data_IF_677103518735
#
_entry.id   IF_677103518735
#
_cell.length_a   1.000
_cell.length_b   1.000
_cell.length_c   1.000
_cell.angle_alpha   90.00
_cell.angle_beta   90.00
_cell.angle_gamma   90.00
#
_symmetry.space_group_name_H-M   'P 1'
#
loop_
_entity.id
_entity.type
_entity.pdbx_description
1 polymer ?
2 non-polymer ?
3 non-polymer ?
4 water ?
#
# COMPACT_ATOMS: atom_id res chain seq x y z
N UNK A 7 18.60 -5.86 -2.28
CA UNK A 7 17.35 -5.19 -1.92
C UNK A 7 16.47 -6.08 -1.03
N UNK A 8 16.56 -7.40 -1.23
CA UNK A 8 15.70 -8.32 -0.50
C UNK A 8 15.86 -8.12 0.99
N UNK A 9 17.10 -7.91 1.42
CA UNK A 9 17.40 -7.77 2.84
C UNK A 9 16.89 -6.44 3.40
N UNK A 10 17.07 -5.37 2.63
CA UNK A 10 16.50 -4.07 2.97
C UNK A 10 14.99 -4.18 3.16
N UNK A 11 14.32 -4.84 2.20
CA UNK A 11 12.88 -4.99 2.26
C UNK A 11 12.47 -5.75 3.52
N UNK A 12 13.21 -6.81 3.82
CA UNK A 12 12.94 -7.62 5.01
C UNK A 12 13.01 -6.79 6.29
N UNK A 13 14.11 -6.06 6.44
CA UNK A 13 14.32 -5.24 7.62
C UNK A 13 13.21 -4.21 7.74
N UNK A 14 12.79 -3.64 6.60
CA UNK A 14 11.68 -2.69 6.61
C UNK A 14 10.36 -3.34 7.01
N UNK A 15 10.00 -4.44 6.36
CA UNK A 15 8.74 -5.09 6.67
C UNK A 15 8.70 -5.53 8.14
N UNK A 16 9.82 -6.01 8.65
CA UNK A 16 9.89 -6.41 10.06
C UNK A 16 9.77 -5.22 11.01
N UNK A 17 9.85 -3.99 10.49
CA UNK A 17 9.74 -2.82 11.36
C UNK A 17 8.34 -2.22 11.41
N UNK A 18 7.45 -2.68 10.52
CA UNK A 18 6.09 -2.16 10.43
C UNK A 18 5.15 -3.03 11.25
N UNK A 19 4.47 -2.44 12.24
CA UNK A 19 3.67 -3.28 13.16
C UNK A 19 2.69 -4.21 12.43
N UNK A 20 1.99 -3.71 11.42
CA UNK A 20 1.05 -4.55 10.69
C UNK A 20 1.69 -5.83 10.16
N UNK A 21 2.91 -5.71 9.63
CA UNK A 21 3.56 -6.82 8.92
C UNK A 21 4.55 -7.62 9.76
N UNK A 22 5.06 -7.04 10.85
CA UNK A 22 6.00 -7.78 11.70
C UNK A 22 5.33 -8.96 12.39
N UNK A 23 4.01 -9.01 12.32
CA UNK A 23 3.26 -10.10 12.92
C UNK A 23 3.12 -11.30 11.97
N UNK A 24 3.58 -11.13 10.73
CA UNK A 24 3.54 -12.20 9.74
C UNK A 24 4.77 -13.10 9.88
N UNK A 25 4.61 -14.40 9.64
CA UNK A 25 5.77 -15.31 9.61
C UNK A 25 6.87 -14.79 8.68
N UNK A 26 8.13 -14.97 9.07
CA UNK A 26 9.22 -14.43 8.28
C UNK A 26 9.34 -15.05 6.89
N UNK A 27 8.84 -16.28 6.70
CA UNK A 27 8.84 -16.88 5.38
C UNK A 27 7.84 -16.16 4.47
N UNK A 28 6.73 -15.71 5.04
CA UNK A 28 5.77 -14.90 4.29
C UNK A 28 6.36 -13.53 3.95
N UNK A 29 7.07 -12.94 4.91
CA UNK A 29 7.75 -11.67 4.62
C UNK A 29 8.80 -11.83 3.51
N UNK A 30 9.50 -12.97 3.52
CA UNK A 30 10.51 -13.24 2.50
C UNK A 30 9.88 -13.34 1.12
N UNK A 31 8.72 -13.99 1.03
CA UNK A 31 8.02 -14.08 -0.23
C UNK A 31 7.54 -12.70 -0.68
N UNK A 32 7.06 -11.89 0.26
CA UNK A 32 6.67 -10.53 -0.08
C UNK A 32 7.85 -9.74 -0.62
N UNK A 33 8.98 -9.84 0.05
CA UNK A 33 10.17 -9.13 -0.40
C UNK A 33 10.59 -9.59 -1.79
N UNK A 34 10.26 -10.83 -2.11
CA UNK A 34 10.60 -11.43 -3.38
C UNK A 34 9.79 -10.86 -4.53
N UNK A 35 8.51 -10.67 -4.27
CA UNK A 35 7.56 -10.35 -5.34
C UNK A 35 7.20 -8.88 -5.45
N UNK A 36 7.49 -8.09 -4.44
CA UNK A 36 7.10 -6.68 -4.47
C UNK A 36 7.87 -5.91 -5.52
N UNK A 37 7.27 -4.83 -6.02
CA UNK A 37 7.96 -3.92 -6.93
C UNK A 37 8.10 -2.58 -6.25
N UNK A 38 9.32 -2.07 -6.22
CA UNK A 38 9.55 -0.76 -5.65
C UNK A 38 9.21 0.28 -6.71
N UNK A 39 8.30 1.20 -6.39
CA UNK A 39 7.89 2.21 -7.35
C UNK A 39 8.05 3.61 -6.75
N UNK A 40 8.43 4.55 -7.61
CA UNK A 40 8.78 5.90 -7.15
C UNK A 40 7.91 6.99 -7.76
N UNK A 41 7.60 8.01 -6.94
CA UNK A 41 6.75 9.10 -7.36
C UNK A 41 7.34 10.45 -6.96
N UNK A 42 6.96 11.48 -7.69
CA UNK A 42 7.38 12.84 -7.33
C UNK A 42 6.19 13.62 -6.78
N UNK A 43 6.46 14.75 -6.14
CA UNK A 43 5.41 15.56 -5.53
C UNK A 43 4.29 15.90 -6.51
N UNK A 44 3.05 15.63 -6.09
CA UNK A 44 1.89 15.96 -6.90
C UNK A 44 1.48 14.87 -7.88
N UNK A 45 2.24 13.78 -7.93
CA UNK A 45 1.93 12.69 -8.85
C UNK A 45 0.80 11.82 -8.31
N UNK A 46 -0.22 11.56 -9.13
CA UNK A 46 -1.30 10.68 -8.70
C UNK A 46 -0.82 9.26 -8.66
N UNK A 47 -0.99 8.61 -7.51
CA UNK A 47 -0.60 7.22 -7.34
C UNK A 47 -1.79 6.34 -7.65
N UNK A 48 -2.95 6.75 -7.15
CA UNK A 48 -4.22 6.06 -7.40
C UNK A 48 -5.25 7.11 -7.71
N UNK A 49 -6.14 6.83 -8.67
CA UNK A 49 -7.26 7.71 -8.97
C UNK A 49 -8.56 7.05 -8.61
N UNK A 50 -9.41 7.76 -7.88
CA UNK A 50 -10.72 7.23 -7.51
C UNK A 50 -11.47 6.83 -8.77
N UNK A 51 -12.12 5.68 -8.73
CA UNK A 51 -12.92 5.23 -9.84
C UNK A 51 -12.24 4.27 -10.80
N UNK A 52 -10.91 4.18 -10.72
CA UNK A 52 -10.19 3.25 -11.58
C UNK A 52 -10.35 1.86 -11.01
N UNK A 53 -10.08 0.84 -11.82
CA UNK A 53 -10.05 -0.53 -11.32
C UNK A 53 -8.62 -0.94 -10.96
N UNK A 54 -8.44 -1.47 -9.75
CA UNK A 54 -7.10 -1.69 -9.19
C UNK A 54 -6.86 -3.14 -8.83
N UNK A 55 -5.57 -3.51 -8.78
CA UNK A 55 -5.13 -4.88 -8.48
C UNK A 55 -3.86 -4.84 -7.63
N UNK A 56 -3.55 -3.70 -7.03
CA UNK A 56 -2.28 -3.55 -6.31
C UNK A 56 -2.45 -2.89 -4.95
N UNK A 57 -1.60 -3.32 -4.03
CA UNK A 57 -1.55 -2.83 -2.65
C UNK A 57 -0.22 -2.11 -2.47
N UNK A 58 -0.22 -1.03 -1.69
CA UNK A 58 0.97 -0.17 -1.53
C UNK A 58 1.40 -0.03 -0.07
N UNK A 59 2.70 -0.16 0.19
CA UNK A 59 3.24 0.13 1.51
C UNK A 59 4.25 1.26 1.31
N UNK A 60 4.09 2.33 2.06
CA UNK A 60 4.98 3.47 1.91
C UNK A 60 6.32 3.22 2.63
N UNK A 61 7.42 3.24 1.88
CA UNK A 61 8.73 3.06 2.50
C UNK A 61 9.52 4.36 2.55
N UNK A 62 9.02 5.39 1.88
CA UNK A 62 9.62 6.71 1.95
C UNK A 62 8.61 7.77 1.51
N UNK A 63 8.54 8.86 2.28
CA UNK A 63 7.71 9.99 1.90
C UNK A 63 6.33 10.00 2.53
N UNK A 64 5.45 10.84 1.99
CA UNK A 64 4.09 10.98 2.49
C UNK A 64 3.14 11.13 1.30
N UNK A 65 1.89 10.71 1.49
CA UNK A 65 0.89 10.88 0.45
C UNK A 65 -0.36 11.54 1.02
N UNK A 66 -1.11 12.21 0.16
CA UNK A 66 -2.42 12.74 0.52
C UNK A 66 -3.53 11.88 -0.06
N UNK A 67 -4.58 11.66 0.73
CA UNK A 67 -5.74 10.87 0.29
C UNK A 67 -6.92 11.82 0.19
N UNK A 68 -7.64 11.78 -0.94
CA UNK A 68 -8.84 12.62 -1.13
C UNK A 68 -9.94 11.80 -1.77
N UNK A 69 -11.20 12.25 -1.66
CA UNK A 69 -12.33 11.48 -2.21
C UNK A 69 -13.52 12.36 -2.59
N UNK A 70 -14.23 11.94 -3.64
CA UNK A 70 -15.47 12.59 -4.06
C UNK A 70 -16.15 13.37 -2.93
N UNK A 76 -16.51 18.05 -6.16
CA UNK A 76 -15.11 18.31 -5.81
C UNK A 76 -14.61 17.36 -4.73
N UNK A 77 -13.35 16.93 -4.84
CA UNK A 77 -12.81 16.00 -3.85
C UNK A 77 -12.60 16.69 -2.49
N UNK A 78 -12.69 15.91 -1.43
CA UNK A 78 -12.43 16.38 -0.08
C UNK A 78 -11.17 15.71 0.44
N UNK A 79 -10.37 16.44 1.20
CA UNK A 79 -9.15 15.88 1.79
C UNK A 79 -9.52 14.92 2.92
N UNK A 80 -8.97 13.70 2.90
CA UNK A 80 -9.29 12.74 3.94
C UNK A 80 -8.18 12.63 4.98
N UNK A 81 -6.96 12.42 4.53
CA UNK A 81 -5.85 12.23 5.45
C UNK A 81 -4.51 12.15 4.73
N UNK A 82 -3.44 12.24 5.49
CA UNK A 82 -2.11 12.01 4.94
C UNK A 82 -1.53 10.73 5.54
N UNK A 83 -0.81 9.98 4.72
CA UNK A 83 -0.17 8.75 5.16
C UNK A 83 1.34 8.86 4.98
N UNK A 84 2.10 8.16 5.82
CA UNK A 84 3.53 8.28 5.84
C UNK A 84 4.25 6.94 5.85
N UNK A 85 5.55 6.97 6.10
CA UNK A 85 6.37 5.76 6.04
C UNK A 85 5.84 4.67 6.97
N UNK A 86 5.67 3.47 6.44
CA UNK A 86 5.14 2.36 7.20
C UNK A 86 3.64 2.22 7.10
N UNK A 87 2.96 3.26 6.65
CA UNK A 87 1.52 3.17 6.37
C UNK A 87 1.29 2.47 5.05
N UNK A 88 0.05 2.08 4.78
CA UNK A 88 -0.28 1.36 3.57
C UNK A 88 -1.65 1.78 3.05
N UNK A 89 -1.93 1.44 1.80
CA UNK A 89 -3.18 1.83 1.16
C UNK A 89 -3.40 1.00 -0.08
N UNK A 90 -4.61 1.05 -0.62
CA UNK A 90 -4.96 0.33 -1.84
C UNK A 90 -5.65 -1.00 -1.58
N UNK A 91 -6.00 -1.27 -0.33
CA UNK A 91 -6.61 -2.56 -0.02
C UNK A 91 -8.08 -2.65 -0.46
N UNK A 92 -8.77 -1.51 -0.56
CA UNK A 92 -10.20 -1.61 -0.82
C UNK A 92 -10.49 -2.23 -2.18
N UNK A 93 -9.69 -1.90 -3.19
CA UNK A 93 -9.91 -2.50 -4.51
C UNK A 93 -9.56 -3.99 -4.52
N UNK A 94 -8.94 -4.47 -3.45
CA UNK A 94 -8.59 -5.88 -3.35
C UNK A 94 -9.56 -6.61 -2.43
N UNK A 95 -10.60 -5.92 -1.98
CA UNK A 95 -11.60 -6.50 -1.09
C UNK A 95 -12.94 -6.44 -1.79
N UNK A 96 -13.40 -7.57 -2.34
CA UNK A 96 -14.67 -7.58 -3.04
C UNK A 96 -14.53 -7.05 -4.44
N UNK A 97 -15.17 -5.91 -4.72
CA UNK A 97 -15.09 -5.28 -6.02
C UNK A 97 -13.74 -4.59 -6.21
N UNK A 98 -13.29 -4.46 -7.45
CA UNK A 98 -11.96 -3.93 -7.70
C UNK A 98 -11.88 -2.43 -7.98
N UNK A 99 -12.83 -1.65 -7.50
CA UNK A 99 -12.81 -0.21 -7.79
C UNK A 99 -12.05 0.56 -6.72
N UNK A 100 -11.25 1.54 -7.15
CA UNK A 100 -10.59 2.44 -6.23
C UNK A 100 -11.58 3.44 -5.63
N UNK A 101 -11.51 3.62 -4.31
CA UNK A 101 -12.53 4.40 -3.62
C UNK A 101 -12.08 5.80 -3.24
N UNK A 102 -10.83 6.12 -3.53
CA UNK A 102 -10.27 7.42 -3.20
C UNK A 102 -9.04 7.70 -4.04
N UNK A 103 -8.64 8.97 -4.12
CA UNK A 103 -7.37 9.32 -4.75
C UNK A 103 -6.24 9.27 -3.73
N UNK A 104 -5.07 8.83 -4.18
CA UNK A 104 -3.86 8.92 -3.37
C UNK A 104 -2.80 9.65 -4.18
N UNK A 105 -2.24 10.72 -3.62
CA UNK A 105 -1.35 11.61 -4.35
C UNK A 105 -0.05 11.83 -3.56
N UNK A 106 1.08 11.68 -4.23
CA UNK A 106 2.37 11.90 -3.57
C UNK A 106 2.43 13.34 -3.06
N UNK A 107 2.99 13.51 -1.87
CA UNK A 107 3.10 14.84 -1.28
C UNK A 107 4.57 15.30 -1.22
N UNK A 108 5.44 14.47 -1.80
CA UNK A 108 6.87 14.71 -1.88
C UNK A 108 7.45 13.53 -2.65
N UNK A 109 8.77 13.38 -2.64
CA UNK A 109 9.37 12.17 -3.18
C UNK A 109 8.88 10.98 -2.36
N UNK A 110 8.25 10.03 -3.04
CA UNK A 110 7.65 8.86 -2.37
C UNK A 110 8.17 7.57 -2.98
N UNK A 111 8.46 6.59 -2.12
CA UNK A 111 8.69 5.23 -2.60
C UNK A 111 7.63 4.35 -1.99
N UNK A 112 7.02 3.51 -2.83
CA UNK A 112 6.06 2.53 -2.39
C UNK A 112 6.54 1.16 -2.76
N UNK A 113 6.29 0.19 -1.88
CA UNK A 113 6.49 -1.20 -2.20
C UNK A 113 5.14 -1.73 -2.64
N UNK A 114 5.06 -2.16 -3.89
CA UNK A 114 3.80 -2.54 -4.49
C UNK A 114 3.63 -4.05 -4.60
N UNK A 115 2.53 -4.54 -4.08
CA UNK A 115 2.21 -5.98 -4.04
C UNK A 115 1.01 -6.24 -4.95
N UNK A 116 1.13 -7.21 -5.85
CA UNK A 116 0.02 -7.44 -6.75
C UNK A 116 -1.05 -8.32 -6.10
N UNK A 117 -2.20 -8.43 -6.77
CA UNK A 117 -3.33 -9.18 -6.25
C UNK A 117 -3.00 -10.64 -5.96
N UNK A 118 -2.26 -11.28 -6.87
CA UNK A 118 -1.92 -12.70 -6.71
C UNK A 118 -1.21 -12.93 -5.36
N UNK A 119 -0.31 -12.03 -5.03
CA UNK A 119 0.44 -12.14 -3.78
C UNK A 119 -0.39 -11.67 -2.60
N UNK A 120 -1.11 -10.57 -2.79
CA UNK A 120 -1.91 -10.00 -1.70
C UNK A 120 -2.91 -11.01 -1.18
N UNK A 121 -3.64 -11.64 -2.11
CA UNK A 121 -4.74 -12.52 -1.72
C UNK A 121 -4.26 -13.71 -0.89
N UNK A 122 -3.00 -14.09 -1.06
CA UNK A 122 -2.47 -15.23 -0.32
C UNK A 122 -1.74 -14.80 0.95
N UNK A 123 -0.97 -13.72 0.85
CA UNK A 123 -0.01 -13.36 1.90
C UNK A 123 -0.49 -12.27 2.86
N UNK A 124 -1.37 -11.39 2.39
CA UNK A 124 -1.78 -10.23 3.19
C UNK A 124 -3.28 -10.13 3.49
N UNK A 125 -4.10 -10.62 2.57
CA UNK A 125 -5.54 -10.42 2.67
C UNK A 125 -6.22 -10.88 3.95
N UNK A 126 -5.66 -11.88 4.60
CA UNK A 126 -6.30 -12.36 5.81
C UNK A 126 -5.92 -11.61 7.09
N UNK A 127 -5.02 -10.65 6.97
CA UNK A 127 -4.51 -9.93 8.15
C UNK A 127 -5.63 -9.08 8.74
N UNK A 128 -5.85 -9.22 10.05
CA UNK A 128 -6.94 -8.50 10.68
C UNK A 128 -6.85 -7.00 10.49
N UNK A 129 -5.64 -6.45 10.59
CA UNK A 129 -5.43 -5.02 10.44
C UNK A 129 -5.91 -4.52 9.09
N UNK A 130 -5.79 -5.37 8.07
CA UNK A 130 -6.13 -5.00 6.70
C UNK A 130 -7.58 -5.36 6.38
N UNK A 131 -8.00 -6.55 6.77
CA UNK A 131 -9.34 -7.04 6.47
C UNK A 131 -10.41 -6.28 7.24
N UNK A 132 -10.07 -5.83 8.45
CA UNK A 132 -11.01 -5.14 9.31
C UNK A 132 -10.72 -3.63 9.36
N UNK A 133 -10.05 -3.13 8.34
CA UNK A 133 -9.68 -1.71 8.28
C UNK A 133 -10.89 -0.83 8.02
N UNK A 134 -11.14 0.10 8.94
CA UNK A 134 -12.24 1.04 8.79
C UNK A 134 -11.72 2.48 8.77
N UNK A 135 -12.38 3.32 7.97
CA UNK A 135 -12.02 4.72 7.87
C UNK A 135 -13.08 5.64 8.49
X LIG B 1 6.52 -8.38 17.27
X LIG C 1 16.30 3.30 -5.15
X LIG D 1 -8.02 -8.15 3.32
X LIG E 1 2.54 -15.97 -2.95
X LIG F 1 -5.12 -12.72 -9.24
X LIG G 1 -12.22 -8.63 3.05
X LIG H 1 -15.75 5.30 -6.16
X LIG I 1 -16.11 3.97 0.72
X LIG J 1 12.76 0.64 0.04
X LIG K 1 -13.61 -3.37 -2.95
X LIG L 1 12.91 -15.02 5.94
X LIG M 1 -8.57 6.81 -14.57
X LIG N 1 0.74 4.54 -9.61
X LIG O 1 -7.90 15.25 -5.74
X LIG P 1 1.21 6.98 -11.30
X LIG Q 1 -0.34 12.55 -12.34
X LIG R 1 -8.69 -4.61 -12.52
X LIG S 1 -3.41 -2.24 -10.05
X LIG T 1 -2.58 2.98 -9.48
X LIG U 1 -5.68 4.52 -10.14
X LIG V 1 -5.97 5.39 -12.90
X LIG W 1 2.42 11.27 8.44
X LIG X 1 -13.98 -1.08 -3.97
X LIG Y 1 -11.36 -9.65 -2.25
X LIG Z 1 -8.41 1.82 -2.50
X LIG Z 1 -8.12 0.52 -3.13
X LIG Z 1 -9.93 2.38 -2.56
X LIG Z 1 -7.49 2.90 -3.10
X LIG Z 1 -7.63 4.27 -2.42
X LIG Z 1 -7.08 4.08 -1.05
X LIG Z 1 -7.03 5.18 -0.13
X LIG Z 1 -7.96 3.09 -0.31
X LIG Z 1 -7.96 1.76 -0.91
X LIG Z 1 -7.36 3.10 1.10
X LIG Z 1 -6.37 2.13 1.30
X LIG Z 1 -6.85 4.55 1.17
X LIG Z 1 -7.55 5.36 2.17
X LIG Z 1 -6.91 6.13 3.22
X LIG Z 1 -7.98 6.82 3.93
X LIG Z 1 -9.25 6.48 3.28
X LIG Z 1 -10.67 6.87 3.59
X LIG Z 1 -10.94 7.71 4.67
X LIG Z 1 -11.72 6.40 2.80
X LIG Z 1 -11.44 5.53 1.71
X LIG Z 1 -12.52 5.05 0.88
X LIG Z 1 -10.02 5.13 1.41
X LIG Z 1 -9.00 5.61 2.19
#
# INVERSE_FOLDING_TARGET
>A
GSTGLIKHTEYMEFLKSVPTFQSLPEEILSKLADVLEETHYENGEYIIRQGARGDTFFIISKGTVNVTREDSPSEDPVFLRTLGKGDWFGEKALQGEDVRTANVIAAEAVTCLVIDRDSFKHLIGGLDDVSNKAYEDAEAKAKYEAEAAFFAN
>B hetero
1 IOD I
>C hetero
1 IOD I
>D hetero
1 IOD I
>E hetero
1 IOD I
>F hetero
1 IOD I
>G hetero
1 IOD I
>H hetero
1 IOD I
>I hetero
1 IOD I
>J hetero
1 IOD I
>K hetero
1 IOD I
>L hetero
1 IOD I
>M hetero
1 IOD I
>N hetero
1 IOD I
>O hetero
1 IOD I
>P hetero
1 IOD I
>Q hetero
1 IOD I
>R hetero
1 IOD I
>S hetero
1 IOD I
>T hetero
1 IOD I
>U hetero
1 IOD I
>V hetero
1 IOD I
>W hetero
1 IOD I
>X hetero
1 IOD I
>Y hetero
1 IOD I
>Z hetero
1 PCG PA O1A O2A O5' C5' C4' O4' C3' O3' C2' O2' C1' N9 C8 N7 C5 C6 O6 N1 C2 N2 N3 C4
#
